data_IF_726245616263
#
_entry.id   IF_726245616263
#
_cell.length_a   1.000
_cell.length_b   1.000
_cell.length_c   1.000
_cell.angle_alpha   90.00
_cell.angle_beta   90.00
_cell.angle_gamma   90.00
#
_symmetry.space_group_name_H-M   'P 1'
#
loop_
_entity.id
_entity.type
_entity.pdbx_description
1 polymer ?
#
# COMPACT_ATOMS: atom_id res chain seq x y z
N UNK A 1 -39.68 -4.54 0.17
CA UNK A 1 -38.79 -5.81 0.82
C UNK A 1 -37.54 -6.58 0.50
N UNK A 2 -37.61 -6.83 -1.02
CA UNK A 2 -36.52 -7.87 -1.26
C UNK A 2 -34.93 -6.56 -2.12
N UNK A 3 -36.02 -5.29 -2.13
CA UNK A 3 -34.97 -4.26 -2.63
C UNK A 3 -34.02 -3.79 -1.61
N UNK A 4 -34.48 -4.03 0.07
CA UNK A 4 -33.38 -3.61 1.20
C UNK A 4 -32.75 -4.87 1.72
N UNK A 5 -32.86 -5.99 1.48
CA UNK A 5 -32.06 -6.91 1.19
C UNK A 5 -31.36 -6.45 0.34
N UNK A 6 -31.25 -6.51 -0.69
CA UNK A 6 -30.34 -6.68 -1.60
C UNK A 6 -28.78 -5.38 -1.73
N UNK A 7 -29.62 -4.36 -0.94
CA UNK A 7 -28.82 -3.01 -0.53
C UNK A 7 -27.46 -3.42 0.32
N UNK A 8 -28.38 -4.45 1.66
CA UNK A 8 -28.09 -4.31 2.64
C UNK A 8 -26.53 -5.46 2.36
N UNK A 9 -26.88 -6.78 1.44
CA UNK A 9 -25.88 -7.53 0.94
C UNK A 9 -24.67 -6.87 -0.21
N UNK A 10 -24.92 -5.93 -0.88
CA UNK A 10 -23.94 -5.49 -1.29
C UNK A 10 -23.33 -4.12 -0.38
N UNK A 11 -24.00 -3.26 0.83
CA UNK A 11 -23.36 -2.71 1.63
C UNK A 11 -22.15 -3.65 2.45
N UNK A 12 -22.24 -4.80 2.56
CA UNK A 12 -21.66 -5.66 3.76
C UNK A 12 -20.33 -6.48 2.55
N UNK A 13 -20.43 -6.96 1.37
CA UNK A 13 -19.44 -6.97 0.57
C UNK A 13 -18.39 -5.91 0.57
N UNK A 14 -18.73 -4.69 0.31
CA UNK A 14 -17.67 -3.48 0.38
C UNK A 14 -17.37 -3.37 1.37
N UNK A 15 -17.64 -3.41 2.86
CA UNK A 15 -17.39 -3.79 4.06
C UNK A 15 -16.13 -4.43 3.74
N UNK A 16 -16.24 -5.31 3.72
CA UNK A 16 -15.64 -7.01 4.16
C UNK A 16 -14.30 -6.71 2.74
N UNK A 17 -14.45 -6.65 1.85
CA UNK A 17 -13.57 -5.96 0.28
C UNK A 17 -12.74 -4.64 0.57
N UNK A 18 -13.11 -3.71 1.31
CA UNK A 18 -12.42 -2.21 1.62
C UNK A 18 -10.71 -3.48 2.33
N UNK A 19 -10.03 -2.65 1.53
CA UNK A 19 -8.60 -2.82 1.75
C UNK A 19 -8.34 -2.75 3.05
N UNK A 20 -8.39 -3.26 4.19
CA UNK A 20 -7.85 -3.20 5.69
C UNK A 20 -6.25 -2.70 5.57
N UNK A 21 -6.43 -0.94 6.50
CA UNK A 21 -5.62 0.09 6.55
C UNK A 21 -4.08 -0.85 7.19
N UNK A 22 -4.12 -2.14 7.12
CA UNK A 22 -2.56 -2.78 7.00
C UNK A 22 -1.76 -2.09 7.53
N UNK A 23 -0.90 -1.29 6.37
CA UNK A 23 -0.02 -0.31 6.36
C UNK A 23 0.20 1.13 7.20
N UNK A 24 0.47 0.90 7.76
CA UNK A 24 0.67 2.35 8.86
C UNK A 24 2.10 3.11 8.71
N UNK A 25 2.19 4.45 9.15
CA UNK A 25 3.58 5.03 8.95
C UNK A 25 4.30 4.83 10.55
N UNK A 26 4.98 4.17 10.63
CA UNK A 26 5.63 3.98 11.99
C UNK A 26 7.03 4.98 12.08
N UNK A 27 7.30 5.29 13.66
CA UNK A 27 8.70 6.37 13.49
C UNK A 27 9.48 5.45 13.33
N UNK A 28 10.81 6.22 12.48
CA UNK A 28 11.84 5.63 12.16
C UNK A 28 12.12 4.63 11.26
N UNK A 29 10.82 4.72 10.41
CA UNK A 29 10.59 3.77 9.05
C UNK A 29 10.46 4.32 7.48
N UNK A 30 10.93 4.50 7.17
CA UNK A 30 11.09 5.13 5.66
C UNK A 30 10.01 4.07 4.53
N UNK A 31 9.20 3.63 5.14
CA UNK A 31 8.23 3.40 4.40
C UNK A 31 6.77 2.84 4.92
N UNK A 32 5.65 2.73 4.26
CA UNK A 32 4.35 2.36 5.02
C UNK A 32 4.52 1.03 5.40
N UNK A 33 3.85 0.52 6.41
CA UNK A 33 4.82 -1.08 7.02
C UNK A 33 3.16 -1.46 7.64
N UNK A 34 3.24 -2.76 7.80
CA UNK A 34 2.43 -3.73 8.66
C UNK A 34 2.62 -3.86 9.88
N UNK A 35 2.09 -3.67 10.64
CA UNK A 35 2.95 -3.64 12.29
C UNK A 35 3.05 -4.99 12.56
N UNK A 36 2.09 -5.71 12.13
CA UNK A 36 2.25 -7.10 12.54
C UNK A 36 3.22 -7.87 11.65
N UNK A 37 4.11 -7.41 10.78
CA UNK A 37 4.71 -8.28 9.84
C UNK A 37 6.61 -8.34 9.99
N UNK A 38 6.77 -9.65 10.48
CA UNK A 38 8.20 -10.34 10.43
C UNK A 38 9.15 -9.80 9.41
N UNK A 39 9.78 -8.42 9.67
CA UNK A 39 10.57 -7.60 8.74
C UNK A 39 11.75 -8.83 8.30
N UNK A 40 12.45 -8.81 7.30
CA UNK A 40 13.67 -9.30 6.79
C UNK A 40 14.85 -7.77 6.72
N UNK A 41 14.45 -6.99 6.19
CA UNK A 41 14.91 -6.38 5.49
C UNK A 41 14.53 -5.13 7.17
N UNK A 42 16.26 -3.90 7.30
CA UNK A 42 16.17 -2.48 7.93
C UNK A 42 15.10 -1.82 7.58
N UNK A 43 14.17 -0.99 8.92
CA UNK A 43 13.46 -0.37 8.98
C UNK A 43 13.73 0.90 8.13
N UNK A 44 14.80 0.86 7.49
CA UNK A 44 15.62 1.92 6.38
C UNK A 44 15.36 1.73 4.66
N UNK A 45 15.57 0.12 4.67
CA UNK A 45 15.07 -0.26 3.50
C UNK A 45 13.46 -0.74 3.04
N UNK A 46 13.11 -1.25 2.11
CA UNK A 46 11.76 -1.53 1.60
C UNK A 46 11.74 -3.11 1.70
N UNK A 47 11.14 -3.73 2.63
CA UNK A 47 10.65 -5.01 2.64
C UNK A 47 9.44 -5.37 1.65
N UNK A 48 9.28 -5.95 0.83
CA UNK A 48 8.23 -6.29 0.17
C UNK A 48 7.41 -7.26 0.49
N UNK A 49 7.36 -7.40 1.78
CA UNK A 49 6.96 -8.21 2.02
C UNK A 49 5.73 -7.76 3.17
N UNK A 50 6.52 -6.78 3.75
CA UNK A 50 5.59 -5.87 5.28
C UNK A 50 5.47 -4.45 4.66
N UNK A 51 6.26 -3.74 3.57
CA UNK A 51 6.03 -2.54 3.11
C UNK A 51 5.05 -2.21 2.19
N UNK A 52 4.32 -1.38 1.95
CA UNK A 52 3.46 -1.06 1.07
C UNK A 52 3.70 1.07 0.67
N UNK A 53 3.84 1.38 -0.24
CA UNK A 53 3.71 0.36 -1.58
C UNK A 53 4.78 -0.71 -2.21
N UNK A 54 4.54 -1.75 -2.99
CA UNK A 54 5.75 -1.80 -3.64
C UNK A 54 6.03 -0.90 -4.71
N UNK A 55 6.10 -0.12 -4.49
CA UNK A 55 6.82 1.21 -5.70
C UNK A 55 8.06 0.45 -6.33
N UNK A 56 7.71 0.61 -7.70
CA UNK A 56 8.31 -0.39 -8.51
C UNK A 56 7.17 -0.71 -9.88
N UNK A 57 6.86 0.15 -10.41
CA UNK A 57 6.23 -0.11 -11.73
C UNK A 57 7.53 -0.93 -12.79
N UNK A 58 6.88 -2.46 -13.14
CA UNK A 58 7.22 -2.77 -14.11
C UNK A 58 7.41 -1.81 -15.08
N UNK A 59 8.65 -1.20 -15.95
CA UNK A 59 9.04 -0.53 -17.39
C UNK A 59 8.97 1.21 -16.52
N UNK A 60 9.45 1.43 -15.03
CA UNK A 60 9.37 2.63 -15.00
C UNK A 60 10.83 2.85 -15.74
N UNK A 61 10.60 4.12 -16.52
CA UNK A 61 11.85 4.40 -16.80
C UNK A 61 12.16 6.06 -16.38
N UNK A 62 12.80 6.43 -15.01
CA UNK A 62 12.62 7.84 -14.09
C UNK A 62 12.90 8.88 -15.78
N UNK A 63 12.61 9.84 -15.91
CA UNK A 63 12.56 11.48 -16.69
C UNK A 63 14.16 11.11 -16.43
N UNK A 64 14.72 10.81 -17.79
CA UNK A 64 16.09 11.76 -18.11
C UNK A 64 15.85 13.16 -17.34
N UNK A 65 16.60 13.39 -16.05
CA UNK A 65 16.88 14.12 -15.82
C UNK A 65 18.02 15.14 -16.76
N UNK A 66 17.61 15.61 -17.56
CA UNK A 66 18.30 16.80 -18.17
C UNK A 66 19.06 17.50 -17.47
N UNK A 67 20.21 17.39 -16.74
CA UNK A 67 21.07 18.38 -15.85
C UNK A 67 20.98 19.54 -17.31
N UNK A 68 20.22 20.74 -16.96
CA UNK A 68 20.63 22.14 -17.95
C UNK A 68 21.72 22.40 -16.44
N UNK A 69 23.12 22.25 -17.25
CA UNK A 69 24.13 22.51 -17.03
C UNK A 69 24.41 23.43 -17.97
N UNK A 70 24.30 24.70 -17.72
CA UNK A 70 25.68 25.98 -18.05
C UNK A 70 26.44 25.13 -18.83
#
# INVERSE_FOLDING_TARGET
MRTLYSALTLCIAIAVGAPNATYVTLPGYAFKTNPNCQRREPKTKFDRRCDWPSLGFKDFTPPLVTVLGI
#
